data_IF_979878891059
#
_entry.id   IF_979878891059
#
_cell.length_a   1.000
_cell.length_b   1.000
_cell.length_c   1.000
_cell.angle_alpha   90.00
_cell.angle_beta   90.00
_cell.angle_gamma   90.00
#
_symmetry.space_group_name_H-M   'P 1'
#
loop_
_entity.id
_entity.type
_entity.pdbx_description
1 polymer ?
#
# COMPACT_ATOMS: atom_id res chain seq x y z
N UNK A 1 -10.54 -33.67 18.29
CA UNK A 1 -9.71 -32.57 17.03
C UNK A 1 -10.17 -31.21 17.18
N UNK A 2 -11.74 -31.03 17.86
CA UNK A 2 -11.78 -29.52 17.64
C UNK A 2 -11.35 -29.23 19.21
N UNK A 3 -11.49 -29.90 20.47
CA UNK A 3 -10.98 -29.75 21.67
C UNK A 3 -9.49 -29.26 21.38
N UNK A 4 -8.82 -30.15 20.71
CA UNK A 4 -7.40 -30.11 20.61
C UNK A 4 -6.73 -29.31 20.13
N UNK A 5 -8.08 -28.73 18.43
CA UNK A 5 -7.42 -27.01 18.49
C UNK A 5 -7.76 -25.93 19.25
N UNK A 6 -8.89 -26.17 20.02
CA UNK A 6 -9.10 -24.98 21.04
C UNK A 6 -7.44 -24.90 21.87
N UNK A 7 -7.60 -25.83 22.84
CA UNK A 7 -6.38 -25.97 23.39
C UNK A 7 -4.92 -25.45 22.42
N UNK A 8 -4.73 -25.81 21.39
CA UNK A 8 -3.77 -25.03 20.59
C UNK A 8 -3.85 -23.67 20.34
N UNK A 9 -5.04 -23.26 19.68
CA UNK A 9 -5.24 -22.08 19.57
C UNK A 9 -5.12 -21.06 20.82
N UNK A 10 -5.30 -21.80 21.83
CA UNK A 10 -5.59 -21.01 23.10
C UNK A 10 -4.48 -21.03 23.50
N UNK A 11 -3.20 -21.55 22.83
CA UNK A 11 -1.91 -20.93 23.80
C UNK A 11 -1.42 -19.53 23.30
N UNK A 12 -1.37 -18.87 24.24
CA UNK A 12 -0.88 -17.64 24.71
C UNK A 12 0.29 -17.15 23.50
N UNK A 13 1.22 -17.45 22.49
CA UNK A 13 1.99 -17.24 22.04
C UNK A 13 1.05 -17.49 20.36
N UNK A 14 0.35 -18.02 20.10
CA UNK A 14 -0.84 -18.10 18.97
C UNK A 14 -1.33 -16.74 19.17
N UNK A 15 -2.02 -16.51 20.07
CA UNK A 15 -3.36 -15.91 20.00
C UNK A 15 -2.33 -14.65 19.91
N UNK A 16 -1.51 -14.04 20.55
CA UNK A 16 -0.80 -12.58 20.89
C UNK A 16 -0.09 -12.69 19.28
N UNK A 17 0.40 -13.71 18.40
CA UNK A 17 0.99 -13.59 16.96
C UNK A 17 -0.19 -13.03 16.38
N UNK A 18 -1.28 -13.85 15.84
CA UNK A 18 -2.53 -13.50 15.37
C UNK A 18 -3.02 -12.47 15.69
N UNK A 19 -3.33 -12.08 16.94
CA UNK A 19 -3.66 -10.24 16.91
C UNK A 19 -2.48 -9.52 16.00
N UNK A 20 -1.39 -9.28 16.65
CA UNK A 20 -0.26 -8.91 16.11
C UNK A 20 -0.22 -8.65 14.37
N UNK A 21 -0.41 -9.93 14.01
CA UNK A 21 -0.39 -9.73 12.57
C UNK A 21 -2.00 -8.75 11.86
N UNK A 22 -2.54 -9.30 12.69
CA UNK A 22 -3.93 -8.58 12.51
C UNK A 22 -3.90 -6.99 12.01
N UNK A 23 -3.28 -6.75 13.75
CA UNK A 23 -3.28 -5.20 13.92
C UNK A 23 -2.08 -4.74 12.99
N UNK A 24 -1.09 -5.37 12.52
CA UNK A 24 0.09 -4.60 11.54
C UNK A 24 -0.79 -4.66 10.35
N UNK A 25 -1.50 -5.64 9.46
CA UNK A 25 -2.07 -5.46 8.28
C UNK A 25 -3.49 -4.54 8.70
N UNK A 26 -3.90 -3.98 8.93
CA UNK A 26 -5.07 -3.32 9.45
C UNK A 26 -4.27 -1.51 9.48
N UNK A 27 -3.35 -1.47 10.70
CA UNK A 27 -2.82 -0.65 10.51
C UNK A 27 -2.05 -0.01 9.65
N UNK A 28 -1.32 -0.75 8.88
CA UNK A 28 -0.57 -0.33 7.09
C UNK A 28 -1.66 0.24 6.22
N UNK A 29 -3.05 -0.06 6.21
CA UNK A 29 -3.95 0.74 5.60
C UNK A 29 -4.25 1.81 6.10
N UNK A 30 -4.09 2.31 7.08
CA UNK A 30 -3.97 3.75 7.61
C UNK A 30 -3.17 4.70 8.00
N UNK A 31 -2.01 3.95 7.78
CA UNK A 31 -0.64 4.27 7.47
C UNK A 31 -0.37 4.96 5.85
N UNK A 32 -1.19 3.85 4.88
CA UNK A 32 -1.39 4.48 3.05
C UNK A 32 -1.78 5.51 3.24
N UNK A 33 -3.31 5.43 3.89
CA UNK A 33 -4.21 6.50 3.54
C UNK A 33 -3.76 7.81 4.23
N UNK A 34 -3.21 7.65 5.00
CA UNK A 34 -2.18 9.19 6.06
C UNK A 34 -1.18 9.48 5.08
N UNK A 35 -0.23 8.76 4.61
CA UNK A 35 0.39 9.07 3.22
C UNK A 35 0.04 9.75 2.01
N UNK A 36 -1.29 9.26 1.37
CA UNK A 36 -1.45 9.19 0.31
C UNK A 36 -2.33 10.13 0.34
N UNK A 37 -3.34 11.12 1.27
CA UNK A 37 -4.15 11.38 1.53
C UNK A 37 -3.73 12.61 2.09
N UNK A 38 -2.83 12.79 2.84
CA UNK A 38 -1.86 14.39 4.15
C UNK A 38 -0.76 14.27 3.37
N UNK A 39 -0.19 13.17 3.33
CA UNK A 39 1.61 13.89 3.20
C UNK A 39 1.77 13.95 2.04
N UNK A 40 1.60 13.02 0.94
CA UNK A 40 1.57 13.02 -0.98
C UNK A 40 1.15 14.41 -0.92
N UNK A 41 0.23 15.21 -0.85
CA UNK A 41 -0.91 16.04 -1.17
C UNK A 41 0.30 17.55 -0.83
N UNK A 42 0.55 17.55 0.55
CA UNK A 42 1.41 18.48 0.84
C UNK A 42 3.05 18.35 0.45
N UNK A 43 4.00 17.41 -0.19
CA UNK A 43 4.80 17.46 -0.66
C UNK A 43 4.87 17.76 -1.81
N UNK A 44 3.52 17.49 -2.54
CA UNK A 44 3.26 18.14 -4.31
C UNK A 44 2.95 19.39 -4.04
N UNK A 45 2.13 19.92 -2.64
CA UNK A 45 2.35 21.32 -2.68
C UNK A 45 3.54 21.84 -2.94
N UNK A 46 4.62 21.38 -2.22
CA UNK A 46 6.27 22.20 -1.46
C UNK A 46 6.62 21.53 -3.07
N UNK A 47 6.45 21.03 -3.89
CA UNK A 47 7.31 20.46 -5.44
C UNK A 47 6.94 20.77 -6.24
N UNK A 48 5.55 21.52 -6.58
CA UNK A 48 4.98 22.59 -7.52
C UNK A 48 4.10 21.02 -8.45
N UNK A 49 3.58 20.50 -7.97
CA UNK A 49 2.32 19.93 -8.41
C UNK A 49 3.36 18.83 -8.84
N UNK A 50 4.40 18.00 -8.79
CA UNK A 50 4.98 16.84 -8.85
C UNK A 50 4.12 15.53 -8.59
N UNK A 51 3.16 14.99 -9.04
CA UNK A 51 2.63 13.77 -8.36
C UNK A 51 3.68 12.64 -8.59
N UNK A 52 4.16 12.38 -7.67
CA UNK A 52 5.16 11.37 -7.28
C UNK A 52 4.87 9.57 -7.65
N UNK A 53 3.41 9.70 -7.36
CA UNK A 53 2.80 8.53 -7.22
C UNK A 53 2.44 8.49 -9.02
N UNK A 54 2.69 9.26 -9.85
CA UNK A 54 2.14 9.61 -11.39
C UNK A 54 3.28 9.48 -12.25
N UNK A 55 4.73 9.89 -11.50
CA UNK A 55 5.60 10.64 -12.18
C UNK A 55 6.62 9.45 -12.83
N UNK A 56 6.30 9.50 -14.08
CA UNK A 56 7.46 8.26 -15.24
C UNK A 56 7.38 9.20 -16.20
N UNK A 57 8.54 9.22 -16.47
CA UNK A 57 9.17 9.33 -18.27
C UNK A 57 9.02 8.57 -18.93
N UNK A 58 8.12 8.42 -19.76
CA UNK A 58 7.86 7.64 -21.08
C UNK A 58 9.20 7.80 -21.81
N UNK A 59 9.52 6.88 -22.06
CA UNK A 59 11.06 6.19 -22.85
C UNK A 59 10.68 5.73 -24.86
N UNK A 60 9.06 5.68 -24.69
CA UNK A 60 8.69 4.80 -25.75
C UNK A 60 7.91 5.99 -26.33
N UNK A 61 7.29 6.39 -27.72
CA UNK A 61 6.21 6.78 -28.46
C UNK A 61 4.91 6.61 -28.30
N UNK A 62 5.06 4.89 -28.00
CA UNK A 62 3.16 4.46 -27.76
C UNK A 62 2.52 4.88 -26.19
N UNK A 63 3.35 5.66 -25.50
CA UNK A 63 2.53 6.20 -24.16
C UNK A 63 2.70 7.18 -24.50
N UNK A 64 1.63 8.04 -25.49
CA UNK A 64 0.96 9.08 -25.67
C UNK A 64 -0.16 9.57 -23.96
N UNK A 65 0.16 10.97 -23.70
CA UNK A 65 -1.08 11.51 -23.15
C UNK A 65 -0.75 11.49 -21.59
N UNK A 66 0.50 11.05 -21.02
CA UNK A 66 0.33 10.71 -19.24
C UNK A 66 -0.81 10.29 -19.10
N UNK A 67 -1.11 8.89 -19.18
CA UNK A 67 -2.26 8.03 -18.74
C UNK A 67 -1.32 8.01 -17.26
N UNK A 68 -2.31 7.69 -15.96
CA UNK A 68 -1.89 7.13 -14.53
C UNK A 68 -1.18 5.74 -15.15
N UNK A 69 0.30 6.20 -13.80
CA UNK A 69 1.22 5.13 -13.97
C UNK A 69 1.05 3.85 -13.96
N UNK A 70 -0.17 3.35 -13.41
CA UNK A 70 -1.09 2.57 -13.41
C UNK A 70 -1.64 1.52 -14.83
N UNK A 71 -1.81 2.53 -15.63
CA UNK A 71 -2.16 2.06 -17.35
C UNK A 71 -1.12 2.07 -18.08
N UNK A 72 0.69 2.73 -18.01
CA UNK A 72 1.83 3.18 -18.37
C UNK A 72 2.31 1.86 -17.91
N UNK A 73 2.35 1.51 -16.84
CA UNK A 73 3.21 0.00 -16.39
C UNK A 73 2.86 -1.38 -17.29
N UNK A 74 1.11 -1.14 -17.10
CA UNK A 74 0.47 -2.14 -18.18
C UNK A 74 1.37 -2.00 -19.53
N UNK A 75 1.72 -1.02 -20.26
CA UNK A 75 1.97 -0.99 -21.63
C UNK A 75 3.73 -0.92 -21.24
N UNK A 76 4.40 -1.70 -20.57
CA UNK A 76 5.86 -1.32 -20.90
C UNK A 76 6.26 -0.38 -20.63
N UNK A 77 5.90 0.96 -19.42
CA UNK A 77 7.11 1.78 -18.75
C UNK A 77 7.33 1.24 -17.98
#
# INVERSE_FOLDING_TARGET
MFQDFKNFAMKGNVVDLAVGVIIGAAFSKIIDSLVNDVIMPVIGAITGGLDFSNYYVPLSAAIQGHPAYADAKKAGA
#
